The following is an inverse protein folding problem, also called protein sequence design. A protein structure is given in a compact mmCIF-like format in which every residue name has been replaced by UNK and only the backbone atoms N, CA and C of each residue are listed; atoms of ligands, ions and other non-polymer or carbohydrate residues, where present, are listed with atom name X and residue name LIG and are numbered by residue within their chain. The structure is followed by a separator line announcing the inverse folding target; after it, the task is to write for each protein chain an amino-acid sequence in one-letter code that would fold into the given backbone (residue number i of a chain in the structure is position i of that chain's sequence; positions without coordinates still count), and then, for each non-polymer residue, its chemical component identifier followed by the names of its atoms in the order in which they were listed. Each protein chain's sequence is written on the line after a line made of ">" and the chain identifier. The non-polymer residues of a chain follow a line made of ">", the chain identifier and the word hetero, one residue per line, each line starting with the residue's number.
data_IF_063294381742
#
_entry.id   IF_063294381742
#
_cell.length_a   1.000
_cell.length_b   1.000
_cell.length_c   1.000
_cell.angle_alpha   90.00
_cell.angle_beta   90.00
_cell.angle_gamma   90.00
#
_symmetry.space_group_name_H-M   'P 1'
#
loop_
_entity.id
_entity.type
_entity.pdbx_description
1 polymer ?
#
# COMPACT_ATOMS: atom_id res chain seq x y z
N UNK A 1 11.94 24.13 -27.25
CA UNK A 1 12.93 25.04 -26.35
C UNK A 1 12.20 26.00 -26.01
N UNK A 2 12.22 26.36 -24.40
CA UNK A 2 11.96 27.91 -24.55
C UNK A 2 12.47 27.87 -23.46
N UNK A 3 12.98 29.55 -24.34
CA UNK A 3 14.14 30.05 -23.82
C UNK A 3 16.00 28.96 -23.91
N UNK A 4 16.52 28.85 -22.71
CA UNK A 4 17.56 27.65 -22.96
C UNK A 4 17.31 26.24 -22.59
N UNK A 5 16.30 26.13 -22.45
CA UNK A 5 15.57 24.91 -21.65
C UNK A 5 14.75 24.11 -22.65
N UNK A 6 14.80 22.41 -22.88
CA UNK A 6 14.49 21.72 -22.79
C UNK A 6 13.23 20.80 -21.91
N UNK A 7 12.15 21.36 -22.14
CA UNK A 7 11.44 20.15 -21.32
C UNK A 7 10.76 18.90 -22.24
N UNK A 8 11.67 17.65 -21.57
CA UNK A 8 11.15 16.43 -21.99
C UNK A 8 9.64 16.00 -22.36
N UNK A 9 9.24 16.31 -20.96
CA UNK A 9 7.67 16.32 -21.06
C UNK A 9 6.82 16.35 -21.88
N UNK A 10 7.00 17.89 -21.91
CA UNK A 10 6.63 18.62 -22.90
C UNK A 10 6.77 17.84 -24.51
N UNK A 11 7.59 17.99 -24.44
CA UNK A 11 8.54 17.78 -25.79
C UNK A 11 7.53 16.14 -26.19
N UNK A 12 7.98 15.09 -25.29
CA UNK A 12 7.01 14.14 -25.66
C UNK A 12 5.62 13.98 -25.80
N UNK A 13 4.84 14.97 -24.78
CA UNK A 13 3.20 14.84 -25.04
C UNK A 13 2.93 15.56 -26.62
N UNK A 14 3.57 16.67 -27.40
CA UNK A 14 3.67 17.20 -28.25
C UNK A 14 3.81 16.14 -29.62
N UNK A 15 4.96 15.07 -29.37
CA UNK A 15 5.40 14.65 -30.15
C UNK A 15 4.11 13.33 -30.71
N UNK A 16 4.18 12.91 -29.18
CA UNK A 16 3.20 11.71 -29.23
C UNK A 16 1.48 11.86 -29.71
N UNK A 17 1.06 10.98 -30.09
CA UNK A 17 -0.12 10.75 -30.51
C UNK A 17 -1.27 10.58 -29.53
N UNK A 18 -1.10 9.95 -28.59
CA UNK A 18 -1.58 10.06 -27.31
C UNK A 18 -0.68 9.52 -25.61
N UNK A 19 -1.11 9.90 -24.50
CA UNK A 19 -0.23 9.74 -23.62
C UNK A 19 -1.42 9.15 -22.42
N UNK A 20 -0.70 8.59 -21.76
CA UNK A 20 -1.93 7.95 -20.32
C UNK A 20 -1.66 8.25 -19.06
N UNK A 21 -2.01 8.66 -18.15
CA UNK A 21 -2.11 8.28 -16.58
C UNK A 21 -2.15 6.58 -15.94
N UNK A 22 -1.41 5.89 -15.32
CA UNK A 22 -1.78 4.77 -14.76
C UNK A 22 -2.76 4.71 -13.36
N UNK A 23 -3.39 5.47 -13.32
CA UNK A 23 -4.44 5.93 -12.14
C UNK A 23 -5.67 6.46 -13.45
N UNK A 24 -7.05 6.85 -12.68
CA UNK A 24 -8.04 7.92 -12.60
C UNK A 24 -7.63 9.13 -12.38
N UNK A 25 -7.30 9.05 -10.77
CA UNK A 25 -7.05 10.07 -10.28
C UNK A 25 -5.38 11.10 -10.76
N UNK A 26 -4.39 10.04 -11.06
CA UNK A 26 -3.48 10.28 -11.95
C UNK A 26 -3.39 10.76 -13.37
N UNK A 27 -4.61 9.99 -14.23
CA UNK A 27 -4.93 11.10 -15.19
C UNK A 27 -5.26 12.43 -15.41
N UNK A 28 -6.53 12.77 -14.13
CA UNK A 28 -6.75 13.89 -13.55
C UNK A 28 -5.78 14.91 -13.47
N UNK A 29 -4.60 14.63 -12.64
CA UNK A 29 -3.47 15.06 -12.15
C UNK A 29 -2.63 15.56 -13.21
N UNK A 30 -2.28 14.80 -14.00
CA UNK A 30 -1.97 15.36 -15.40
C UNK A 30 -2.35 15.84 -16.48
N UNK A 31 -3.76 15.68 -16.38
CA UNK A 31 -4.61 16.88 -17.36
C UNK A 31 -4.19 18.16 -16.81
N UNK A 32 -4.54 18.16 -15.26
CA UNK A 32 -4.40 19.68 -14.64
C UNK A 32 -2.93 19.85 -15.06
N UNK A 33 -1.77 19.42 -14.85
CA UNK A 33 -0.54 20.02 -14.74
C UNK A 33 -0.05 20.30 -16.23
N UNK A 34 -0.37 19.69 -17.45
CA UNK A 34 -0.31 19.46 -18.35
C UNK A 34 -1.60 20.21 -19.61
N UNK A 35 -2.73 19.66 -19.19
CA UNK A 35 -3.54 20.42 -20.40
C UNK A 35 -3.77 21.61 -20.95
N UNK A 36 -3.10 22.65 -20.12
CA UNK A 36 -3.27 24.23 -20.52
C UNK A 36 -2.05 24.16 -21.65
N UNK A 37 -1.27 23.49 -21.86
CA UNK A 37 0.08 23.64 -23.03
C UNK A 37 -0.50 23.41 -24.45
N UNK A 38 -0.47 24.07 -25.32
CA UNK A 38 -0.61 24.31 -26.22
C UNK A 38 0.20 22.91 -27.29
N UNK A 39 -0.36 22.24 -28.29
CA UNK A 39 -0.54 21.03 -28.85
C UNK A 39 0.27 19.95 -28.13
N UNK A 40 -0.29 19.73 -26.84
CA UNK A 40 -0.47 18.44 -26.32
C UNK A 40 -1.08 17.04 -27.09
N UNK A 41 -0.93 16.06 -27.20
CA UNK A 41 -1.78 15.10 -27.59
C UNK A 41 -3.04 14.55 -26.20
N UNK A 42 -3.96 13.88 -26.37
CA UNK A 42 -4.86 13.79 -25.04
C UNK A 42 -3.92 12.77 -24.09
N UNK A 43 -4.18 12.71 -22.90
CA UNK A 43 -4.00 12.44 -21.67
C UNK A 43 -5.12 11.27 -21.28
N UNK A 44 -5.23 10.07 -21.57
CA UNK A 44 -6.22 9.30 -20.80
C UNK A 44 -5.33 8.68 -19.70
N UNK A 45 -6.61 7.69 -19.51
CA UNK A 45 -6.00 6.59 -17.86
C UNK A 45 -6.05 5.32 -18.63
N UNK A 46 -4.96 4.53 -18.01
CA UNK A 46 -5.01 3.09 -18.01
C UNK A 46 -4.51 3.00 -16.63
N UNK A 47 -5.36 2.26 -15.65
CA UNK A 47 -4.56 1.96 -14.56
C UNK A 47 -3.82 0.54 -14.59
N UNK A 48 -3.07 0.86 -13.35
CA UNK A 48 -2.19 -0.50 -13.54
C UNK A 48 -2.55 -1.18 -12.87
N UNK A 49 -2.01 -2.28 -13.04
CA UNK A 49 -2.35 -3.99 -12.74
C UNK A 49 -1.01 -4.78 -12.02
N UNK A 50 -1.62 -5.88 -11.47
CA UNK A 50 -0.18 -7.24 -11.67
C UNK A 50 -0.72 -8.65 -11.74
N UNK A 51 -0.20 -9.45 -11.61
CA UNK A 51 -0.26 -10.47 -12.30
C UNK A 51 -1.22 -11.49 -11.09
N UNK A 52 -1.71 -11.84 -11.31
CA UNK A 52 -2.22 -12.71 -9.93
C UNK A 52 -1.78 -13.99 -10.16
N UNK A 53 -1.41 -14.68 -11.00
CA UNK A 53 -0.44 -16.08 -11.17
C UNK A 53 1.05 -16.02 -10.44
N UNK A 54 1.46 -15.08 -10.68
CA UNK A 54 2.65 -14.77 -9.61
C UNK A 54 2.40 -14.47 -8.59
N UNK A 55 1.75 -13.36 -7.89
CA UNK A 55 1.86 -13.09 -6.76
C UNK A 55 0.80 -13.52 -6.12
N UNK A 56 -0.05 -14.20 -5.68
CA UNK A 56 -1.15 -14.91 -4.79
C UNK A 56 -0.30 -16.25 -5.00
N UNK A 57 -0.64 -16.83 -3.56
CA UNK A 57 -0.45 -17.84 -2.79
C UNK A 57 -1.89 -18.95 -3.58
N UNK A 58 -1.31 -19.63 -4.26
CA UNK A 58 -2.52 -20.89 -5.31
C UNK A 58 -3.31 -21.75 -4.07
N UNK A 59 -2.22 -21.98 -2.95
CA UNK A 59 -3.15 -22.41 -2.07
C UNK A 59 -4.70 -21.90 -1.22
N UNK A 60 -4.17 -20.50 -0.97
CA UNK A 60 -4.88 -19.64 -0.32
C UNK A 60 -6.57 -19.18 -0.91
N UNK A 61 -5.99 -19.00 -2.41
CA UNK A 61 -6.71 -18.81 -3.33
C UNK A 61 -7.75 -19.67 -3.77
N UNK A 62 -7.48 -20.76 -3.69
CA UNK A 62 -8.39 -22.55 -3.80
C UNK A 62 -8.91 -22.22 -3.11
N UNK A 63 -9.05 -21.96 -1.41
CA UNK A 63 -9.62 -22.30 -0.45
C UNK A 63 -10.53 -20.89 -0.15
N UNK A 64 -10.09 -19.73 -0.67
CA UNK A 64 -11.13 -18.86 -0.69
C UNK A 64 -12.16 -18.86 -1.94
N UNK A 65 -11.99 -19.91 -3.11
CA UNK A 65 -12.64 -20.25 -4.25
C UNK A 65 -13.79 -21.73 -3.68
N UNK A 66 -13.22 -22.28 -2.96
CA UNK A 66 -13.81 -23.27 -2.57
C UNK A 66 -14.81 -23.63 -1.05
N UNK A 67 -14.95 -21.42 -0.56
CA UNK A 67 -15.10 -21.15 0.51
C UNK A 67 -14.80 -21.86 2.11
N UNK A 68 -13.84 -22.72 1.89
CA UNK A 68 -13.05 -22.49 3.09
C UNK A 68 -12.71 -22.09 3.73
N UNK A 69 -13.34 -21.03 4.84
CA UNK A 69 -12.75 -20.63 5.94
C UNK A 69 -11.70 -21.09 6.99
N UNK A 70 -11.27 -22.51 7.08
CA UNK A 70 -10.79 -23.14 8.03
C UNK A 70 -9.66 -23.56 7.39
N UNK A 71 -9.52 -23.86 5.49
CA UNK A 71 -8.05 -23.58 5.12
C UNK A 71 -7.64 -23.12 4.73
N UNK A 72 -8.69 -21.21 4.32
CA UNK A 72 -7.99 -20.07 4.35
C UNK A 72 -7.15 -19.85 5.38
N UNK A 73 -7.62 -19.56 6.49
CA UNK A 73 -7.25 -19.13 7.64
C UNK A 73 -5.78 -20.03 7.77
N UNK A 74 -5.82 -21.08 7.98
CA UNK A 74 -4.92 -22.74 8.00
C UNK A 74 -3.62 -21.83 7.32
N UNK A 75 -4.03 -21.27 5.77
CA UNK A 75 -2.73 -21.44 4.78
C UNK A 75 -2.33 -20.01 5.29
N UNK A 76 -3.19 -19.10 5.57
CA UNK A 76 -2.76 -17.78 5.77
C UNK A 76 -2.07 -18.09 7.38
N UNK A 77 -2.11 -18.58 8.28
CA UNK A 77 -1.14 -18.60 9.94
C UNK A 77 0.17 -19.25 9.18
N UNK A 78 0.31 -20.04 8.30
CA UNK A 78 1.35 -20.89 8.02
C UNK A 78 2.33 -20.01 7.21
N UNK A 79 1.69 -18.66 5.62
CA UNK A 79 2.26 -18.05 5.19
C UNK A 79 2.85 -16.82 5.97
N UNK A 80 2.11 -16.42 7.55
CA UNK A 80 2.80 -15.56 8.70
C UNK A 80 3.77 -16.23 8.95
N UNK A 81 3.39 -17.79 9.50
CA UNK A 81 5.22 -18.23 10.14
C UNK A 81 6.37 -18.54 8.61
N UNK A 82 6.23 -18.44 7.52
CA UNK A 82 6.87 -18.36 6.98
C UNK A 82 7.49 -16.89 6.79
N UNK A 83 6.81 -15.32 6.57
CA UNK A 83 7.63 -13.74 6.99
C UNK A 83 7.91 -14.34 8.15
N UNK A 84 7.68 -14.86 9.39
CA UNK A 84 8.25 -14.51 10.77
C UNK A 84 9.61 -14.99 10.77
N UNK A 85 9.98 -15.96 10.12
CA UNK A 85 11.37 -16.67 10.32
C UNK A 85 12.46 -15.82 9.69
N UNK A 86 11.97 -15.04 8.26
CA UNK A 86 12.55 -13.80 7.63
C UNK A 86 12.62 -12.91 8.75
N UNK A 87 11.73 -12.49 9.52
CA UNK A 87 11.78 -11.35 10.57
C UNK A 87 12.61 -11.57 12.23
N UNK A 88 12.63 -12.86 12.34
CA UNK A 88 13.44 -13.56 13.01
C UNK A 88 14.72 -13.43 12.96
N UNK A 89 15.18 -13.98 11.93
CA UNK A 89 16.75 -14.06 10.97
C UNK A 89 17.17 -12.72 10.58
N UNK A 90 16.13 -11.84 10.32
CA UNK A 90 17.22 -10.02 9.83
C UNK A 90 16.99 -9.61 11.66
N UNK A 91 16.12 -9.84 12.69
CA UNK A 91 16.07 -8.91 13.77
C UNK A 91 15.88 -9.63 14.54
N UNK A 92 16.21 -10.96 15.29
CA UNK A 92 16.45 -11.68 16.50
C UNK A 92 14.77 -11.47 17.08
N UNK A 93 14.12 -10.28 16.06
CA UNK A 93 12.35 -10.61 16.92
C UNK A 93 11.22 -12.23 16.64
N UNK A 94 11.13 -12.22 17.58
CA UNK A 94 10.16 -13.79 17.43
C UNK A 94 8.84 -13.00 17.53
N UNK A 95 8.06 -13.07 16.31
CA UNK A 95 6.31 -12.85 15.65
C UNK A 95 5.27 -14.01 16.22
N UNK A 96 4.65 -13.64 16.48
CA UNK A 96 3.17 -14.23 16.82
C UNK A 96 2.28 -14.31 16.00
N UNK A 97 2.30 -16.09 15.02
CA UNK A 97 1.33 -15.81 13.99
C UNK A 97 -0.10 -15.63 14.28
N UNK A 98 -0.63 -15.56 15.58
CA UNK A 98 -1.87 -15.15 15.90
C UNK A 98 -2.12 -14.12 15.99
N UNK A 99 -1.29 -12.80 16.48
CA UNK A 99 -1.27 -11.52 16.18
C UNK A 99 -1.72 -10.63 15.12
N UNK A 100 -2.43 -9.47 14.84
CA UNK A 100 -2.67 -8.57 13.93
C UNK A 100 -1.04 -8.05 13.16
N UNK A 101 -0.76 -8.52 12.04
CA UNK A 101 0.61 -7.85 11.41
C UNK A 101 0.04 -6.46 10.62
N UNK A 102 0.57 -6.00 10.87
CA UNK A 102 0.88 -4.72 9.68
C UNK A 102 2.52 -4.59 8.82
N UNK A 103 1.53 -4.07 7.63
CA UNK A 103 2.89 -3.85 6.54
C UNK A 103 3.38 -2.81 6.17
N UNK A 104 3.84 -1.88 6.28
CA UNK A 104 4.78 -0.81 5.07
C UNK A 104 5.57 -1.60 4.73
N UNK A 105 5.26 -1.37 3.13
CA UNK A 105 6.53 -1.32 2.19
C UNK A 105 6.43 -1.41 0.98
N UNK A 106 7.40 -0.25 0.79
CA UNK A 106 7.73 0.18 -0.62
C UNK A 106 8.98 1.36 -0.16
N UNK A 107 9.40 1.84 -1.99
CA UNK A 107 11.13 2.31 -1.49
C UNK A 107 10.31 3.41 -0.42
N UNK A 108 11.27 3.97 0.09
CA UNK A 108 10.73 5.62 1.29
C UNK A 108 11.63 6.47 -0.07
N UNK A 109 10.01 7.40 0.31
CA UNK A 109 10.27 8.77 -0.49
C UNK A 109 9.31 9.84 0.57
N UNK A 110 9.68 11.18 0.44
CA UNK A 110 9.42 11.97 1.72
C UNK A 110 7.72 11.61 1.34
N UNK A 111 7.25 12.18 0.41
CA UNK A 111 5.58 11.96 0.08
C UNK A 111 5.09 10.60 0.48
N UNK A 112 5.67 9.61 0.62
CA UNK A 112 5.14 7.93 1.09
C UNK A 112 4.76 7.89 2.65
N UNK A 113 5.43 8.52 3.38
CA UNK A 113 5.07 8.90 4.75
C UNK A 113 5.24 7.68 5.33
N UNK A 114 6.38 7.03 5.64
CA UNK A 114 6.50 5.97 6.01
C UNK A 114 6.14 5.92 7.82
N UNK A 115 6.53 7.21 8.50
CA UNK A 115 6.76 7.42 9.57
C UNK A 115 5.50 8.15 9.81
N UNK A 116 4.34 8.50 9.36
CA UNK A 116 3.48 9.08 9.55
C UNK A 116 2.29 8.30 11.29
N UNK A 117 2.57 6.78 11.11
CA UNK A 117 1.70 6.46 12.01
C UNK A 117 2.97 6.43 13.17
N UNK A 118 4.71 7.33 13.26
CA UNK A 118 4.92 7.12 14.53
C UNK A 118 4.83 9.03 14.75
N UNK A 119 4.02 9.64 13.94
CA UNK A 119 3.83 10.75 14.93
C UNK A 119 2.96 10.85 15.88
N UNK A 120 2.12 10.50 15.79
CA UNK A 120 1.77 10.10 17.47
C UNK A 120 1.81 9.08 18.03
N UNK A 121 3.14 9.27 18.71
CA UNK A 121 4.11 8.24 18.92
C UNK A 121 3.44 7.36 20.47
N UNK A 122 2.68 8.19 21.06
CA UNK A 122 2.47 7.73 22.30
C UNK A 122 0.96 6.96 21.94
N UNK A 123 -0.10 7.29 20.95
CA UNK A 123 -0.74 6.14 20.38
C UNK A 123 0.00 5.02 19.60
N UNK A 124 0.71 5.01 18.75
CA UNK A 124 1.67 4.40 18.29
C UNK A 124 2.17 3.19 19.56
N UNK A 125 2.69 3.49 20.45
CA UNK A 125 3.54 2.82 21.48
C UNK A 125 1.96 2.02 22.50
N UNK A 126 1.19 2.49 22.96
CA UNK A 126 -0.09 1.78 22.86
C UNK A 126 -0.17 0.86 22.25
N UNK A 127 -0.40 1.03 20.77
CA UNK A 127 -0.60 0.13 19.77
C UNK A 127 -0.02 -1.44 19.92
N UNK A 128 1.33 -0.92 20.09
CA UNK A 128 2.14 -2.45 19.64
C UNK A 128 2.66 -2.66 20.67
N UNK A 129 2.62 -2.31 22.34
CA UNK A 129 2.39 -2.54 23.23
C UNK A 129 1.35 -3.55 23.96
N UNK A 130 -0.36 -3.40 23.28
CA UNK A 130 -1.09 -4.22 23.72
C UNK A 130 -0.87 -5.38 24.17
N UNK A 131 -1.29 -5.97 24.86
CA UNK A 131 -1.21 -7.54 25.07
C UNK A 131 -2.60 -8.53 25.10
N UNK A 132 -3.85 -7.31 25.58
CA UNK A 132 -4.88 -7.98 24.75
C UNK A 132 -5.04 -8.10 23.71
N UNK A 133 -4.82 -6.88 22.97
CA UNK A 133 -4.82 -7.04 20.59
C UNK A 133 -3.26 -6.52 20.61
N UNK A 134 -2.87 -7.89 20.76
CA UNK A 134 -1.12 -7.82 20.33
C UNK A 134 -1.05 -7.13 18.89
N UNK A 135 -0.41 -5.87 18.52
CA UNK A 135 -0.40 -5.73 17.07
C UNK A 135 1.19 -5.79 16.97
N UNK A 136 2.05 -6.43 14.99
CA UNK A 136 2.99 -6.56 14.98
C UNK A 136 2.88 -5.70 13.71
N UNK A 137 4.29 -4.59 13.59
CA UNK A 137 4.66 -3.76 12.61
C UNK A 137 5.78 -3.93 11.79
N UNK A 138 5.78 -4.10 10.82
CA UNK A 138 6.75 -4.10 9.86
C UNK A 138 6.96 -3.09 8.91
N UNK A 139 8.16 -2.52 9.04
CA UNK A 139 8.50 -1.72 7.81
C UNK A 139 9.55 -2.41 6.84
N UNK A 140 9.69 -2.38 5.10
CA UNK A 140 10.74 -2.75 4.36
C UNK A 140 10.59 -2.16 3.24
N UNK A 141 11.92 -2.11 2.69
CA UNK A 141 12.17 -0.88 1.71
C UNK A 141 13.66 -0.52 1.73
N UNK A 142 13.88 0.36 0.75
CA UNK A 142 15.00 1.05 0.74
C UNK A 142 14.42 2.19 0.16
N UNK A 143 15.92 3.35 1.05
CA UNK A 143 15.68 4.63 0.54
C UNK A 143 16.89 4.19 -0.36
N UNK A 144 16.98 5.63 -1.39
CA UNK A 144 17.95 6.43 -1.93
C UNK A 144 18.78 6.66 -1.77
N UNK A 145 20.41 6.36 -2.27
CA UNK A 145 21.30 6.25 -1.72
C UNK A 145 21.92 7.78 -1.19
N UNK A 146 21.19 8.69 -2.12
CA UNK A 146 21.51 10.50 -2.28
C UNK A 146 20.17 11.30 -1.79
N UNK A 147 19.36 10.45 -1.62
CA UNK A 147 17.95 11.43 -0.78
C UNK A 147 18.32 10.99 0.72
N UNK A 148 18.65 12.07 1.28
CA UNK A 148 19.04 11.71 2.94
C UNK A 148 18.28 12.17 3.89
N UNK A 149 16.28 12.94 3.48
CA UNK A 149 15.45 13.02 3.96
C UNK A 149 15.09 11.17 4.00
N UNK A 150 14.52 10.36 2.76
CA UNK A 150 14.50 8.95 3.32
C UNK A 150 15.23 8.44 3.84
N UNK A 151 16.26 8.47 4.09
CA UNK A 151 17.73 7.94 5.00
C UNK A 151 17.35 8.44 6.18
N UNK A 152 17.07 9.51 6.64
CA UNK A 152 16.87 10.05 7.75
C UNK A 152 15.75 9.11 8.36
N UNK A 153 14.54 9.08 7.31
CA UNK A 153 12.92 8.63 7.98
C UNK A 153 13.58 7.29 8.36
N UNK A 154 13.79 6.65 7.52
CA UNK A 154 14.42 4.87 7.82
C UNK A 154 15.31 5.04 9.32
N UNK A 155 16.28 5.31 9.32
CA UNK A 155 17.25 5.58 10.22
C UNK A 155 16.35 5.98 11.54
N UNK A 156 15.36 6.93 11.27
CA UNK A 156 14.11 7.30 12.40
C UNK A 156 13.70 5.77 12.92
N UNK A 157 12.72 5.43 12.32
CA UNK A 157 12.16 4.44 12.39
C UNK A 157 12.73 3.26 13.30
N UNK A 158 13.73 2.97 12.59
CA UNK A 158 14.82 2.12 13.46
C UNK A 158 15.09 2.49 14.86
N UNK A 159 15.38 3.87 15.00
CA UNK A 159 16.06 3.98 16.53
C UNK A 159 14.39 4.77 17.38
N UNK A 160 13.88 4.83 16.84
CA UNK A 160 12.11 4.60 17.53
C UNK A 160 11.90 3.51 18.04
N UNK A 161 12.45 2.55 17.09
CA UNK A 161 10.92 1.16 16.84
C UNK A 161 11.93 -0.27 18.04
N UNK A 162 12.89 0.23 18.20
CA UNK A 162 14.07 -0.70 18.75
C UNK A 162 13.61 -1.58 19.74
N UNK A 163 12.94 -0.41 21.10
CA UNK A 163 12.27 -1.19 21.78
C UNK A 163 11.37 -2.07 22.12
N UNK A 164 10.90 -2.27 20.98
CA UNK A 164 9.73 -3.14 20.98
C UNK A 164 9.80 -4.50 20.04
N UNK A 165 9.73 -5.58 21.10
CA UNK A 165 9.70 -6.58 20.67
C UNK A 165 8.61 -7.29 18.96
N UNK A 166 7.50 -6.04 18.78
CA UNK A 166 6.74 -6.61 17.66
C UNK A 166 6.65 -5.74 16.82
N UNK A 167 8.08 -4.80 16.61
CA UNK A 167 8.19 -3.98 15.76
C UNK A 167 9.82 -4.42 15.05
N UNK A 168 9.38 -4.79 13.57
CA UNK A 168 10.98 -4.94 12.79
C UNK A 168 10.89 -4.24 11.53
N UNK A 169 11.90 -3.73 11.23
CA UNK A 169 12.29 -2.99 9.84
C UNK A 169 13.56 -3.83 9.08
N UNK A 170 12.71 -4.39 8.41
CA UNK A 170 13.51 -5.36 7.18
C UNK A 170 14.21 -4.58 6.09
N UNK A 171 15.54 -5.42 5.56
CA UNK A 171 16.26 -4.87 4.47
C UNK A 171 16.18 -5.80 3.32
N UNK A 172 16.45 -5.71 2.29
CA UNK A 172 16.60 -6.33 1.46
C UNK A 172 15.19 -6.40 0.05
N UNK A 173 14.69 -5.49 0.35
CA UNK A 173 13.65 -5.44 -0.02
C UNK A 173 13.29 -5.81 -1.69
N UNK A 174 13.07 -6.95 -2.24
CA UNK A 174 12.78 -7.62 -3.43
C UNK A 174 11.88 -8.29 -4.04
N UNK A 175 12.33 -8.46 -4.61
CA UNK A 175 10.38 -9.68 -5.01
C UNK A 175 10.68 -10.79 -3.77
N UNK A 176 11.28 -11.74 -3.55
CA UNK A 176 11.31 -12.86 -2.41
C UNK A 176 10.62 -12.05 -1.27
N UNK A 177 11.10 -11.30 -0.65
CA UNK A 177 10.78 -10.53 0.35
C UNK A 177 9.64 -10.12 0.08
N UNK A 178 9.31 -9.37 -0.62
CA UNK A 178 8.19 -9.15 -0.92
C UNK A 178 6.62 -9.93 -1.18
N UNK A 179 7.36 -11.01 -1.82
CA UNK A 179 5.83 -12.24 -1.75
C UNK A 179 5.79 -12.43 -0.24
N UNK A 180 6.69 -12.35 0.24
CA UNK A 180 6.30 -12.70 2.02
C UNK A 180 5.72 -11.79 2.29
N UNK A 181 6.26 -10.88 2.75
CA UNK A 181 5.44 -9.06 2.97
C UNK A 181 3.66 -9.84 2.66
N UNK A 182 3.41 -9.31 1.58
CA UNK A 182 1.96 -9.83 0.65
C UNK A 182 1.34 -10.90 1.37
N UNK A 183 1.96 -11.76 1.21
CA UNK A 183 1.22 -13.14 1.63
C UNK A 183 1.15 -13.27 3.50
N UNK A 184 2.07 -12.97 4.19
CA UNK A 184 2.19 -12.59 5.78
C UNK A 184 1.53 -11.78 6.21
N UNK A 185 1.29 -10.55 5.63
CA UNK A 185 0.37 -9.34 6.24
C UNK A 185 -0.84 -9.51 6.05
N UNK A 186 -1.98 -8.83 7.63
CA UNK A 186 -3.25 -9.06 7.81
C UNK A 186 -3.71 -7.99 7.19
N UNK A 187 -2.81 -6.59 7.27
CA UNK A 187 -3.07 -5.10 6.95
C UNK A 187 -1.70 -4.33 6.03
N UNK A 188 -2.15 -4.16 5.33
CA UNK A 188 -1.04 -3.19 3.91
C UNK A 188 -1.42 -1.75 4.37
N UNK A 189 -0.78 -1.10 5.13
CA UNK A 189 -0.51 0.38 5.42
C UNK A 189 -0.03 0.70 4.00
N UNK A 190 -0.39 1.93 3.92
CA UNK A 190 -0.61 2.90 2.43
C UNK A 190 -0.70 4.33 2.79
N UNK A 191 0.19 5.22 3.11
CA UNK A 191 -0.08 6.60 3.91
C UNK A 191 0.59 7.65 3.07
N UNK A 192 0.47 7.59 1.53
CA UNK A 192 0.97 8.57 0.53
C UNK A 192 0.18 10.23 0.84
N UNK A 193 0.89 11.27 0.33
CA UNK A 193 0.28 12.22 0.20
C UNK A 193 -0.72 12.49 -0.55
N UNK A 194 -1.86 12.98 -0.39
CA UNK A 194 -3.02 13.18 -1.97
C UNK A 194 -2.33 14.11 -2.23
N UNK A 195 -2.50 14.47 -3.85
CA UNK A 195 -2.95 13.20 -4.41
C UNK A 195 -1.21 12.91 -5.38
N UNK A 196 -0.51 12.28 -4.48
CA UNK A 196 1.23 12.14 -5.36
C UNK A 196 1.71 10.86 -5.29
N UNK A 197 0.58 10.11 -5.25
CA UNK A 197 0.49 8.59 -5.27
C UNK A 197 0.13 8.50 -6.80
N UNK A 198 0.63 8.03 -7.59
CA UNK A 198 0.20 7.94 -9.68
C UNK A 198 -0.66 6.86 -9.34
N UNK A 199 -0.03 5.44 -8.77
CA UNK A 199 -0.80 4.42 -8.26
C UNK A 199 -0.65 3.85 -7.25
N UNK A 200 0.32 2.73 -7.63
CA UNK A 200 0.68 2.10 -6.38
C UNK A 200 0.47 0.48 -6.48
N UNK A 201 1.05 -0.55 -7.02
CA UNK A 201 0.31 -1.57 -7.34
C UNK A 201 1.05 -2.87 -6.00
N UNK A 202 1.59 -2.48 -5.05
CA UNK A 202 1.75 -3.75 -4.11
C UNK A 202 0.78 -3.92 -3.27
N UNK A 203 -0.36 -3.06 -3.03
CA UNK A 203 -1.56 -2.97 -2.25
C UNK A 203 -2.34 -4.28 -2.89
N UNK A 204 -2.13 -3.74 -4.42
CA UNK A 204 -3.15 -5.06 -5.38
C UNK A 204 -2.61 -6.52 -4.91
N UNK A 205 -1.01 -6.76 -5.26
CA UNK A 205 -0.78 -7.95 -4.65
C UNK A 205 -1.47 -8.33 -3.38
N UNK A 206 -1.31 -7.64 -2.15
CA UNK A 206 -1.14 -7.55 -1.49
C UNK A 206 -2.97 -8.37 -0.99
N UNK A 207 -3.77 -7.85 -1.19
CA UNK A 207 -5.30 -8.10 -1.41
C UNK A 207 -5.57 -9.01 -2.54
N UNK A 208 -4.94 -9.38 -3.06
CA UNK A 208 -4.58 -10.85 -3.59
C UNK A 208 -4.38 -12.34 -2.36
N UNK A 209 -3.82 -12.30 -1.60
CA UNK A 209 -3.66 -12.87 -0.36
C UNK A 209 -4.04 -12.58 0.58
N UNK A 210 -5.80 -12.33 0.94
CA UNK A 210 -6.23 -12.34 2.15
C UNK A 210 -5.72 -11.10 2.83
N UNK A 211 -4.98 -9.87 2.67
CA UNK A 211 -4.83 -8.64 3.54
C UNK A 211 -5.80 -7.44 2.66
N UNK A 212 -5.72 -6.84 3.92
CA UNK A 212 -6.66 -5.98 3.86
C UNK A 212 -6.09 -4.34 3.61
N UNK A 213 -6.73 -3.63 2.57
CA UNK A 213 -5.56 -2.51 2.45
C UNK A 213 -6.19 -0.84 3.50
N UNK A 214 -5.28 -0.39 4.30
CA UNK A 214 -5.53 0.79 5.22
C UNK A 214 -4.80 1.47 4.44
N UNK A 215 -5.41 2.41 3.81
CA UNK A 215 -5.12 3.26 2.77
C UNK A 215 -5.45 4.66 3.01
N UNK A 216 -4.76 6.01 2.41
CA UNK A 216 -5.48 7.12 2.03
C UNK A 216 -5.59 6.91 0.33
N UNK A 217 -7.20 7.25 0.27
CA UNK A 217 -7.77 6.83 -1.10
C UNK A 217 -6.90 7.83 -2.31
N UNK A 218 -5.68 7.78 -2.79
CA UNK A 218 -5.03 8.27 -3.51
C UNK A 218 -4.34 7.15 -4.73
N UNK A 219 -4.46 7.43 -5.87
CA UNK A 219 -3.64 6.18 -6.60
C UNK A 219 -4.61 5.24 -7.27
N UNK A 220 -4.48 4.15 -7.04
CA UNK A 220 -5.76 3.09 -7.39
C UNK A 220 -6.38 2.58 -6.39
N UNK A 221 -6.39 3.20 -5.33
CA UNK A 221 -7.05 3.02 -4.03
C UNK A 221 -8.60 3.04 -4.04
N UNK A 222 -9.17 4.54 -5.04
CA UNK A 222 -10.49 4.85 -5.26
C UNK A 222 -10.96 4.24 -5.98
N UNK A 223 -9.82 3.49 -7.17
CA UNK A 223 -10.70 2.65 -8.00
C UNK A 223 -11.58 1.17 -7.43
N UNK A 224 -10.62 0.95 -6.42
CA UNK A 224 -10.80 -0.38 -5.41
C UNK A 224 -11.72 -0.38 -3.92
N UNK A 225 -11.88 1.07 -3.74
CA UNK A 225 -12.01 0.95 -2.22
C UNK A 225 -13.35 1.50 -1.84
N UNK A 226 -13.75 0.18 -1.22
CA UNK A 226 -15.34 0.15 -0.70
C UNK A 226 -15.08 0.22 0.67
N UNK A 227 -15.04 1.34 1.89
CA UNK A 227 -14.74 1.44 3.04
C UNK A 227 -15.32 0.41 4.05
N UNK A 228 -14.79 -0.30 4.81
CA UNK A 228 -14.90 -1.06 5.94
C UNK A 228 -15.46 -2.21 5.37
N UNK A 229 -16.05 -2.37 4.20
CA UNK A 229 -16.65 -3.31 2.79
C UNK A 229 -15.09 -4.56 2.30
N UNK A 230 -14.28 -3.72 1.81
CA UNK A 230 -12.94 -4.51 1.26
C UNK A 230 -11.71 -3.76 1.61
N UNK A 231 -11.86 -2.52 2.22
CA UNK A 231 -10.34 -2.06 2.67
C UNK A 231 -10.90 -1.00 3.50
N UNK A 232 -9.91 -0.41 4.09
CA UNK A 232 -10.40 0.68 5.37
C UNK A 232 -9.59 2.25 4.85
N UNK A 233 -10.41 3.14 4.83
CA UNK A 233 -9.48 4.77 4.16
C UNK A 233 -9.38 5.39 5.28
N UNK A 234 -8.34 5.95 4.88
CA UNK A 234 -7.69 6.82 5.92
C UNK A 234 -8.03 8.64 5.52
N UNK A 235 -8.78 9.18 6.03
CA UNK A 235 -9.16 10.24 5.48
C UNK A 235 -8.13 11.33 5.45
N UNK A 236 -7.95 11.76 4.19
CA UNK A 236 -7.27 12.77 3.61
C UNK A 236 -7.50 14.38 4.42
N UNK A 237 -6.72 15.27 4.71
CA UNK A 237 -6.90 16.31 4.95
C UNK A 237 -6.91 17.01 3.94
N UNK A 238 -7.21 18.74 3.77
CA UNK A 238 -7.78 19.61 2.50
C UNK A 238 -6.19 19.98 2.02
N UNK A 239 -5.66 20.05 1.55
CA UNK A 239 -5.15 20.04 0.25
C UNK A 239 -4.43 21.52 0.52
N UNK A 240 -5.28 22.75 0.90
CA UNK A 240 -4.91 23.51 0.64
C UNK A 240 -4.18 23.92 2.39
N UNK A 241 -4.22 23.16 3.57
CA UNK A 241 -3.50 23.47 4.37
C UNK A 241 -1.86 23.07 4.64
N UNK A 242 -1.22 24.06 5.38
CA UNK A 242 -0.14 23.62 6.00
C UNK A 242 0.00 21.90 5.50
N UNK A 243 1.80 21.66 5.22
CA UNK A 243 2.00 20.57 5.16
C UNK A 243 1.89 19.62 7.06
N UNK A 244 2.33 20.20 7.77
CA UNK A 244 2.41 19.79 8.93
C UNK A 244 0.81 19.55 9.77
N UNK A 245 -0.05 20.44 9.62
CA UNK A 245 -1.33 20.52 10.15
C UNK A 245 -1.92 19.40 9.48
N UNK A 246 -1.66 19.08 8.12
CA UNK A 246 -2.37 18.09 7.27
C UNK A 246 -1.74 16.69 7.52
N UNK A 247 0.07 16.56 7.96
CA UNK A 247 0.34 14.96 8.86
C UNK A 247 -0.32 15.08 9.98
N UNK A 248 -0.64 15.92 10.91
CA UNK A 248 -1.28 15.75 12.21
C UNK A 248 -2.50 15.38 11.86
N UNK A 249 -3.42 15.96 11.36
CA UNK A 249 -4.73 15.25 10.89
C UNK A 249 -4.72 13.93 10.62
N UNK A 250 -3.99 13.16 9.47
CA UNK A 250 -4.26 12.81 9.23
C UNK A 250 -3.11 10.92 9.71
N UNK A 251 -2.38 11.89 10.59
CA UNK A 251 -2.01 10.92 11.43
C UNK A 251 -3.47 10.54 12.28
N UNK A 252 -3.83 11.48 13.07
CA UNK A 252 -5.03 11.11 13.91
C UNK A 252 -5.83 10.18 13.10
N UNK A 253 -6.63 10.23 12.04
CA UNK A 253 -7.57 9.67 11.31
C UNK A 253 -6.54 8.01 10.61
N UNK A 254 -5.10 8.26 10.67
CA UNK A 254 -4.83 6.81 10.37
C UNK A 254 -4.74 5.88 11.70
N UNK A 255 -4.96 6.49 12.96
CA UNK A 255 -5.01 5.94 14.21
C UNK A 255 -6.37 5.23 14.71
N UNK A 256 -7.34 6.24 14.38
CA UNK A 256 -8.76 5.92 13.92
C UNK A 256 -9.18 5.18 13.66
N UNK A 257 -8.57 4.25 12.28
CA UNK A 257 -8.58 3.86 11.19
C UNK A 257 -8.19 2.62 12.18
N UNK A 258 -6.96 2.66 12.82
CA UNK A 258 -5.93 1.57 13.03
C UNK A 258 -6.93 0.87 14.28
N UNK A 259 -7.27 1.55 15.04
CA UNK A 259 -8.04 1.26 16.53
C UNK A 259 -9.41 0.45 16.14
N UNK A 260 -10.43 0.76 14.86
CA UNK A 260 -11.19 0.00 14.68
C UNK A 260 -11.03 -1.05 13.55
N UNK A 261 -9.90 -1.43 12.87
CA UNK A 261 -9.56 -2.27 12.28
C UNK A 261 -9.10 -3.77 13.32
N UNK A 262 -8.44 -3.45 14.36
CA UNK A 262 -7.76 -3.99 15.25
C UNK A 262 -8.83 -4.76 15.75
N UNK A 263 -9.81 -3.53 16.68
CA UNK A 263 -10.82 -4.31 17.34
C UNK A 263 -11.65 -5.17 16.27
N UNK A 264 -12.06 -4.94 15.54
CA UNK A 264 -12.57 -6.03 13.93
C UNK A 264 -11.79 -7.38 13.95
N UNK A 265 -10.08 -7.11 13.82
CA UNK A 265 -9.71 -8.70 13.95
C UNK A 265 -9.77 -8.92 15.25
N UNK A 266 -9.92 -8.97 16.69
CA UNK A 266 -10.05 -9.60 17.35
C UNK A 266 -11.37 -9.89 17.93
N UNK A 267 -11.97 -8.78 18.09
CA UNK A 267 -13.58 -8.69 18.62
C UNK A 267 -14.40 -9.54 17.62
N UNK A 268 -14.13 -9.14 16.32
CA UNK A 268 -15.09 -9.83 15.00
C UNK A 268 -14.17 -10.29 13.92
N UNK A 269 -13.72 -11.80 14.17
CA UNK A 269 -12.75 -12.08 13.30
C UNK A 269 -13.62 -12.58 11.86
N UNK A 270 -14.87 -13.46 12.19
CA UNK A 270 -15.52 -13.61 11.40
C UNK A 270 -16.05 -12.03 10.09
N UNK A 271 -16.06 -10.96 10.87
CA UNK A 271 -16.56 -9.72 9.96
C UNK A 271 -15.17 -9.32 9.28
N UNK A 272 -14.15 -9.34 10.04
CA UNK A 272 -12.67 -9.14 9.71
C UNK A 272 -12.86 -9.70 8.09
N UNK A 273 -12.62 -11.31 8.48
CA UNK A 273 -12.33 -12.33 7.75
C UNK A 273 -13.12 -12.18 6.25
N UNK A 274 -14.45 -11.71 6.20
CA UNK A 274 -15.47 -11.25 5.38
C UNK A 274 -14.81 -9.92 4.51
N UNK A 275 -14.13 -8.82 4.79
CA UNK A 275 -13.56 -8.29 4.74
C UNK A 275 -12.23 -8.37 3.49
N UNK A 276 -11.27 -9.12 4.02
CA UNK A 276 -10.54 -9.68 3.59
C UNK A 276 -10.65 -10.33 2.51
N UNK A 277 -11.77 -11.44 2.47
CA UNK A 277 -12.29 -12.23 1.29
C UNK A 277 -12.60 -11.34 0.28
N UNK A 278 -13.46 -10.38 0.71
CA UNK A 278 -13.97 -9.00 -0.64
C UNK A 278 -12.93 -8.44 -0.48
N UNK A 279 -11.84 -8.12 -0.57
CA UNK A 279 -10.80 -7.75 -0.87
C UNK A 279 -10.38 -8.42 -1.64
N UNK A 280 -9.97 -10.08 -1.77
CA UNK A 280 -9.31 -10.96 -2.97
C UNK A 280 -10.48 -11.14 -3.59
N UNK A 281 -12.25 -10.58 -3.60
CA UNK A 281 -12.70 -10.82 -5.01
C UNK A 281 -12.88 -9.68 -5.59
N UNK A 282 -12.44 -8.53 -5.28
CA UNK A 282 -12.79 -7.13 -5.51
C UNK A 282 -12.06 -6.77 -6.27
N UNK A 283 -10.25 -6.91 -5.77
CA UNK A 283 -9.27 -6.88 -6.78
C UNK A 283 -8.78 -7.80 -7.93
N UNK A 284 -9.34 -8.46 -8.25
CA UNK A 284 -9.71 -9.20 -9.81
C UNK A 284 -10.94 -9.54 -10.21
N UNK A 285 -11.62 -8.58 -11.02
CA UNK A 285 -10.86 -8.92 -12.33
C UNK A 285 -10.20 -7.05 -12.24
N UNK A 286 -10.75 -6.46 -12.14
CA UNK A 286 -10.31 -4.69 -11.93
C UNK A 286 -8.62 -4.41 -12.14
N UNK A 287 -7.74 -5.31 -11.54
CA UNK A 287 -6.13 -4.97 -11.41
C UNK A 287 -5.37 -6.45 -11.72
N UNK A 288 -6.05 -6.94 -12.42
CA UNK A 288 -5.52 -8.08 -13.44
C UNK A 288 -4.58 -7.33 -14.63
N UNK A 289 -3.38 -7.65 -14.73
CA UNK A 289 -2.58 -7.67 -15.97
C UNK A 289 -3.25 -7.80 -17.62
N UNK A 290 -3.84 -8.24 -17.64
CA UNK A 290 -4.57 -8.64 -18.90
C UNK A 290 -5.64 -7.74 -19.33
N UNK A 291 -6.33 -7.33 -18.24
CA UNK A 291 -7.27 -6.04 -18.17
C UNK A 291 -6.07 -4.66 -18.71
N UNK A 292 -5.24 -4.78 -18.35
CA UNK A 292 -4.50 -3.28 -18.22
C UNK A 292 -3.91 -3.83 -20.20
N UNK A 293 -3.18 -4.49 -20.03
CA UNK A 293 -2.59 -5.27 -21.76
C UNK A 293 -3.89 -4.96 -22.33
N UNK A 294 -5.04 -5.34 -22.50
CA UNK A 294 -6.09 -5.37 -23.18
C UNK A 294 -6.55 -3.48 -23.97
N UNK A 295 -6.80 -2.89 -22.33
CA UNK A 295 -7.03 -1.72 -22.71
C UNK A 295 -6.03 -0.29 -23.20
N UNK A 296 -4.63 -1.02 -23.12
CA UNK A 296 -3.50 -0.56 -23.94
C UNK A 296 -3.37 -0.39 -25.63
N UNK A 297 -3.86 -1.94 -25.87
CA UNK A 297 -4.47 -2.31 -27.06
C UNK A 297 -5.20 -2.00 -27.62
N UNK A 298 -6.50 -1.83 -27.15
CA UNK A 298 -7.71 -0.60 -27.50
C UNK A 298 -7.66 0.86 -27.24
N UNK A 299 -7.32 1.49 -26.33
CA UNK A 299 -6.99 2.70 -25.75
C UNK A 299 -5.78 3.63 -26.32
N UNK A 300 -4.94 3.00 -26.38
CA UNK A 300 -3.69 4.02 -26.73
C UNK A 300 -2.98 3.30 -27.98
N UNK A 301 -2.87 2.10 -28.49
CA UNK A 301 -1.97 1.80 -29.51
C UNK A 301 -2.88 1.51 -30.79
N UNK A 302 -4.07 0.97 -31.03
CA UNK A 302 -5.11 1.55 -32.30
C UNK A 302 -5.38 2.76 -32.58
#
# INVERSE_FOLDING_TARGET
>A
IEGDSLNYTLTALRFARKANGVSKVHGDVANEMWGHYAGICPIISITNSQNGSYWRDPQLAAAAKAKDDTALLARKKELKKELFKVVANQTGHLFNPDALTIVWARRFAGYKRADLILRDFERFKKLVTNSERPVQMIWAGKPYPKDFGAIDTFNGIIRMTRGFARCAVLTGYELELSAELKKGSDLWLNTPRYPREASGTSGMTAAMNACVSVSIADGWIPEFAKDGENCFIIGHADVALPTDQKDDMESENLHNVLDKAVALYYDQPKQFLKIAKAAMRDVEPEFESGRMAREYYEKLYK
#
